data_IF_024236252138
#
_entry.id   IF_024236252138
#
_cell.length_a   1.000
_cell.length_b   1.000
_cell.length_c   1.000
_cell.angle_alpha   90.00
_cell.angle_beta   90.00
_cell.angle_gamma   90.00
#
_symmetry.space_group_name_H-M   'P 1'
#
loop_
_entity.id
_entity.type
_entity.pdbx_description
1 polymer ?
#
# COMPACT_ATOMS: atom_id res chain seq x y z
N UNK A 1 -26.59 -3.53 13.17
CA UNK A 1 -26.27 -3.92 11.53
C UNK A 1 -25.38 -4.89 12.53
N UNK A 2 -25.07 -6.14 12.16
CA UNK A 2 -24.29 -6.87 12.68
C UNK A 2 -22.61 -6.50 11.85
N UNK A 3 -21.89 -5.88 12.32
CA UNK A 3 -20.57 -5.05 11.98
C UNK A 3 -19.10 -5.98 11.81
N UNK A 4 -19.74 -7.29 12.33
CA UNK A 4 -18.82 -8.43 12.20
C UNK A 4 -18.78 -9.57 10.64
N UNK A 5 -19.80 -9.18 10.25
CA UNK A 5 -20.43 -9.70 8.95
C UNK A 5 -19.72 -9.68 8.03
N UNK A 6 -19.04 -10.09 7.16
CA UNK A 6 -19.03 -9.51 5.11
C UNK A 6 -18.86 -10.46 4.15
N UNK A 7 -20.18 -9.84 3.40
CA UNK A 7 -20.94 -10.77 2.42
C UNK A 7 -19.88 -11.57 1.40
N UNK A 8 -19.92 -12.97 1.50
CA UNK A 8 -19.19 -13.75 0.78
C UNK A 8 -18.19 -14.27 1.47
N UNK A 9 -18.19 -13.99 3.07
CA UNK A 9 -16.72 -14.16 3.39
C UNK A 9 -17.17 -15.09 4.97
N UNK A 10 -17.63 -16.47 4.90
CA UNK A 10 -18.43 -16.75 6.30
C UNK A 10 -17.17 -16.74 7.58
N UNK A 11 -16.09 -16.76 6.85
CA UNK A 11 -14.97 -16.73 8.50
C UNK A 11 -14.47 -15.15 8.79
N UNK A 12 -15.10 -14.38 8.52
CA UNK A 12 -14.92 -12.58 8.52
C UNK A 12 -14.01 -12.53 9.86
N UNK A 13 -14.40 -12.75 11.09
CA UNK A 13 -13.95 -12.76 12.18
C UNK A 13 -12.85 -13.44 12.26
N UNK A 14 -12.24 -14.73 11.98
CA UNK A 14 -10.73 -15.55 11.77
C UNK A 14 -9.63 -14.69 11.08
N UNK A 15 -10.84 -14.15 10.05
CA UNK A 15 -9.73 -13.65 9.23
C UNK A 15 -8.94 -12.49 10.14
N UNK A 16 -9.77 -11.24 10.37
CA UNK A 16 -9.59 -10.37 11.50
C UNK A 16 -8.48 -11.25 12.51
N UNK A 17 -8.70 -11.69 12.74
CA UNK A 17 -7.69 -12.51 13.66
C UNK A 17 -6.12 -12.68 13.62
N UNK A 18 -6.26 -13.28 12.25
CA UNK A 18 -4.89 -13.80 11.48
C UNK A 18 -4.48 -12.52 11.04
N UNK A 19 -5.00 -11.13 10.62
CA UNK A 19 -4.15 -10.18 10.10
C UNK A 19 -3.49 -9.66 11.68
N UNK A 20 -4.32 -9.40 12.55
CA UNK A 20 -4.33 -9.19 13.67
C UNK A 20 -2.56 -9.92 14.44
N UNK A 21 -2.54 -11.00 14.54
CA UNK A 21 -1.57 -11.65 14.49
C UNK A 21 -0.24 -11.74 13.89
N UNK A 22 -0.59 -11.81 12.87
CA UNK A 22 0.61 -11.54 11.37
C UNK A 22 0.62 -9.68 11.95
N UNK A 23 0.02 -8.49 12.25
CA UNK A 23 0.50 -7.29 12.65
C UNK A 23 1.45 -7.86 14.14
N UNK A 24 1.28 -8.60 15.23
CA UNK A 24 2.05 -8.80 16.20
C UNK A 24 3.29 -9.69 16.17
N UNK A 25 3.67 -10.44 14.54
CA UNK A 25 4.21 -11.11 14.72
C UNK A 25 4.43 -12.78 15.04
N UNK A 26 2.71 -12.89 15.19
CA UNK A 26 2.32 -14.01 15.84
C UNK A 26 1.82 -14.76 14.59
N UNK A 27 1.61 -15.99 14.91
CA UNK A 27 0.42 -17.10 13.43
C UNK A 27 -0.65 -17.64 14.40
N UNK A 28 -2.02 -17.95 13.68
CA UNK A 28 -2.45 -18.36 14.58
C UNK A 28 -2.84 -20.23 14.58
N UNK A 29 -2.94 -20.61 12.88
CA UNK A 29 -3.06 -21.70 12.44
C UNK A 29 -2.51 -21.89 11.32
N UNK A 30 -2.03 -20.80 10.60
CA UNK A 30 -0.73 -20.78 9.41
C UNK A 30 -0.79 -19.58 9.19
N UNK A 31 0.44 -19.30 8.31
CA UNK A 31 0.62 -18.20 7.20
C UNK A 31 -0.22 -17.22 7.05
N UNK A 32 -0.41 -15.78 7.44
CA UNK A 32 -1.53 -15.10 6.21
C UNK A 32 -0.98 -15.11 4.61
N UNK A 33 -2.58 -15.51 4.28
CA UNK A 33 -2.34 -15.94 2.48
C UNK A 33 -3.88 -15.30 2.08
N UNK A 34 -3.54 -14.17 1.08
CA UNK A 34 -4.55 -13.52 0.67
C UNK A 34 -4.24 -14.04 -0.82
N UNK A 35 -5.45 -15.06 -1.56
CA UNK A 35 -5.52 -15.90 -2.78
C UNK A 35 -6.63 -15.05 -3.28
N UNK A 36 -6.24 -14.56 -4.85
CA UNK A 36 -7.63 -14.37 -5.76
C UNK A 36 -7.65 -15.18 -7.32
N UNK A 37 -8.62 -15.42 -7.67
CA UNK A 37 -8.75 -15.80 -8.71
C UNK A 37 -9.91 -15.39 -9.83
N UNK A 38 -9.68 -15.28 -11.06
CA UNK A 38 -10.79 -14.72 -11.89
C UNK A 38 -12.32 -16.30 -11.59
N UNK A 39 -13.27 -15.75 -11.27
CA UNK A 39 -14.98 -16.08 -11.44
C UNK A 39 -15.14 -16.50 -12.86
N UNK A 40 -14.81 -15.45 -13.27
CA UNK A 40 -15.45 -15.16 -14.80
C UNK A 40 -14.33 -14.19 -15.49
N UNK A 41 -14.04 -14.20 -16.96
CA UNK A 41 -13.17 -12.96 -17.22
C UNK A 41 -14.11 -11.55 -17.72
N UNK A 42 -13.58 -10.67 -17.28
CA UNK A 42 -14.02 -9.38 -17.39
C UNK A 42 -13.10 -8.66 -18.37
N UNK A 43 -14.29 -8.51 -19.74
CA UNK A 43 -13.38 -7.80 -21.20
C UNK A 43 -13.13 -6.09 -20.75
N UNK A 44 -12.27 -5.72 -21.05
CA UNK A 44 -11.16 -4.91 -21.18
C UNK A 44 -12.28 -3.46 -21.99
N UNK A 45 -11.87 -2.30 -20.81
CA UNK A 45 -13.21 -1.27 -21.37
C UNK A 45 -12.78 -0.57 -22.11
N UNK A 46 -12.57 -0.30 -23.30
CA UNK A 46 -11.84 1.22 -24.17
C UNK A 46 -12.92 2.19 -23.84
N UNK A 47 -11.75 3.06 -23.21
CA UNK A 47 -12.30 4.43 -23.36
C UNK A 47 -11.78 5.54 -23.82
N UNK A 48 -12.37 6.33 -24.25
CA UNK A 48 -11.82 7.83 -25.28
C UNK A 48 -11.26 8.28 -24.01
N UNK A 49 -10.34 9.36 -24.79
CA UNK A 49 -9.55 10.23 -23.59
C UNK A 49 -10.20 11.29 -22.88
N UNK A 50 -11.45 12.12 -23.72
CA UNK A 50 -12.42 12.79 -23.18
C UNK A 50 -13.26 12.29 -21.73
N UNK A 51 -13.48 10.49 -21.94
CA UNK A 51 -14.40 10.20 -20.97
C UNK A 51 -13.41 9.58 -19.48
N UNK A 52 -11.81 10.18 -19.84
CA UNK A 52 -10.94 9.49 -18.64
C UNK A 52 -11.09 10.04 -17.43
N UNK A 53 -11.71 11.73 -17.40
CA UNK A 53 -11.81 12.42 -15.95
C UNK A 53 -13.04 11.80 -15.55
N UNK A 54 -13.93 11.50 -16.05
CA UNK A 54 -15.68 11.04 -15.58
C UNK A 54 -14.98 9.38 -15.44
N UNK A 55 -14.32 8.58 -16.00
CA UNK A 55 -13.90 7.30 -15.22
C UNK A 55 -13.22 7.24 -14.29
N UNK A 56 -12.63 8.12 -14.03
CA UNK A 56 -11.69 8.14 -12.63
C UNK A 56 -12.43 8.92 -11.37
N UNK A 57 -13.39 9.70 -11.72
CA UNK A 57 -14.02 10.83 -11.09
C UNK A 57 -15.17 10.72 -10.62
N UNK A 58 -15.86 10.04 -11.31
CA UNK A 58 -17.21 9.68 -11.26
C UNK A 58 -17.73 8.65 -10.58
N UNK A 59 -18.23 8.85 -9.25
CA UNK A 59 -19.11 7.68 -8.11
C UNK A 59 -19.65 6.58 -8.91
N UNK A 60 -20.54 7.67 -9.56
CA UNK A 60 -21.58 6.36 -10.03
C UNK A 60 -21.10 5.36 -11.39
N UNK A 61 -19.46 6.35 -11.82
CA UNK A 61 -19.05 4.70 -13.04
C UNK A 61 -18.20 4.23 -12.43
N UNK A 62 -17.38 5.02 -11.48
CA UNK A 62 -16.02 4.09 -10.92
C UNK A 62 -16.45 3.08 -9.87
N UNK A 63 -17.61 3.02 -9.20
CA UNK A 63 -18.02 2.43 -7.70
C UNK A 63 -18.85 0.83 -8.71
N UNK A 64 -19.91 1.23 -9.38
CA UNK A 64 -20.46 0.09 -10.24
C UNK A 64 -19.08 -1.15 -10.86
N UNK A 65 -17.97 -0.16 -11.43
CA UNK A 65 -17.26 -0.89 -12.31
C UNK A 65 -16.07 -1.58 -10.94
N UNK A 66 -16.15 -0.82 -10.21
CA UNK A 66 -14.87 -1.66 -8.95
C UNK A 66 -15.77 -3.12 -8.28
N UNK A 67 -17.55 -3.08 -8.34
CA UNK A 67 -18.55 -4.00 -7.81
C UNK A 67 -18.43 -5.11 -8.73
N UNK A 68 -18.60 -4.59 -9.84
CA UNK A 68 -18.35 -5.58 -10.69
C UNK A 68 -16.96 -6.36 -11.10
N UNK A 69 -15.90 -5.79 -10.84
CA UNK A 69 -14.40 -6.47 -11.15
C UNK A 69 -14.38 -7.26 -9.26
N UNK A 70 -14.69 -6.79 -8.27
CA UNK A 70 -15.20 -7.64 -7.05
C UNK A 70 -15.90 -8.62 -7.29
N UNK A 71 -16.75 -8.55 -8.27
CA UNK A 71 -17.98 -10.12 -8.17
C UNK A 71 -17.11 -10.95 -9.13
N UNK A 72 -16.45 -10.40 -10.36
CA UNK A 72 -16.12 -11.40 -10.78
C UNK A 72 -14.28 -12.20 -10.30
N UNK A 73 -14.32 -11.85 -9.03
CA UNK A 73 -13.27 -12.06 -8.36
C UNK A 73 -13.36 -13.45 -6.84
N UNK A 74 -12.65 -14.66 -7.31
CA UNK A 74 -12.96 -15.55 -6.11
C UNK A 74 -11.79 -14.93 -5.23
N UNK A 75 -12.09 -15.30 -3.96
CA UNK A 75 -11.43 -14.84 -2.89
C UNK A 75 -11.48 -15.70 -1.94
N UNK A 76 -10.14 -16.50 -1.57
CA UNK A 76 -9.80 -17.59 -0.63
C UNK A 76 -8.97 -17.28 0.39
N UNK A 77 -8.22 -18.36 1.02
CA UNK A 77 -7.45 -17.79 2.47
C UNK A 77 -7.56 -16.78 3.55
N UNK A 78 -7.25 -15.70 3.17
CA UNK A 78 -7.82 -14.44 4.05
C UNK A 78 -7.48 -13.45 2.81
N UNK A 79 -8.16 -13.42 1.89
CA UNK A 79 -8.54 -12.59 1.17
C UNK A 79 -10.10 -12.13 1.46
N UNK A 80 -10.39 -10.99 1.36
CA UNK A 80 -11.61 -10.23 1.77
C UNK A 80 -12.17 -9.05 0.78
N UNK A 81 -13.27 -9.05 0.53
CA UNK A 81 -13.83 -8.32 -0.35
C UNK A 81 -13.63 -6.36 -0.10
N UNK A 82 -12.76 -6.26 -0.87
CA UNK A 82 -12.28 -4.15 -0.30
C UNK A 82 -11.81 -4.02 -2.05
N UNK A 83 -12.40 -2.28 -2.15
CA UNK A 83 -12.69 -1.78 -2.98
C UNK A 83 -11.81 -0.63 -3.02
N UNK A 84 -11.16 0.48 -4.15
CA UNK A 84 -9.81 1.84 -3.28
C UNK A 84 -10.83 2.49 -4.68
N UNK A 85 -12.53 3.43 -4.21
CA UNK A 85 -12.73 4.61 -4.70
C UNK A 85 -12.23 5.48 -5.58
N UNK A 86 -10.63 5.99 -4.27
CA UNK A 86 -9.79 6.31 -5.03
C UNK A 86 -8.44 5.36 -5.49
N UNK A 87 -8.89 5.40 -6.65
CA UNK A 87 -7.52 4.18 -7.04
C UNK A 87 -6.28 4.29 -6.72
N UNK A 88 -5.85 3.35 -6.43
CA UNK A 88 -4.58 2.82 -6.09
C UNK A 88 -3.39 3.67 -7.15
N UNK A 89 -4.23 3.45 -8.52
CA UNK A 89 -3.04 3.38 -9.86
C UNK A 89 -3.14 5.31 -10.09
N UNK A 90 -4.15 5.85 -8.99
CA UNK A 90 -3.64 7.72 -9.07
C UNK A 90 -2.58 7.88 -8.27
N UNK A 91 -1.48 7.28 -8.63
CA UNK A 91 0.06 7.53 -8.10
C UNK A 91 0.40 8.81 -7.41
N UNK A 92 0.59 8.46 -6.40
CA UNK A 92 1.33 10.21 -5.48
C UNK A 92 -0.11 11.23 -5.60
N UNK A 93 -1.47 10.89 -5.46
CA UNK A 93 -2.47 11.50 -5.30
C UNK A 93 -2.24 12.99 -4.32
N UNK A 94 -1.73 12.63 -3.60
CA UNK A 94 -1.42 13.60 -2.51
C UNK A 94 -0.19 14.85 -2.97
N UNK A 95 0.39 14.53 -4.02
CA UNK A 95 1.17 15.88 -4.99
C UNK A 95 -0.53 16.58 -5.91
N UNK A 96 -1.28 15.75 -5.92
CA UNK A 96 -2.17 16.99 -6.47
C UNK A 96 -3.47 17.37 -5.54
N UNK A 97 -2.91 16.94 -4.28
CA UNK A 97 -3.77 17.36 -3.15
C UNK A 97 -3.19 18.97 -2.63
N UNK A 98 -1.70 18.61 -2.49
CA UNK A 98 -0.85 19.90 -2.81
C UNK A 98 -0.40 21.02 -3.86
N UNK A 99 -1.47 20.82 -5.04
CA UNK A 99 -1.11 21.75 -6.09
C UNK A 99 -0.53 21.32 -7.44
N UNK A 100 -0.06 20.40 -7.43
CA UNK A 100 0.67 19.73 -9.11
C UNK A 100 -0.83 19.62 -10.22
N UNK A 101 -1.05 19.72 -10.85
CA UNK A 101 -1.56 19.30 -11.80
C UNK A 101 -1.97 17.83 -12.10
N UNK A 102 -2.83 17.28 -11.98
CA UNK A 102 -3.11 15.90 -12.66
C UNK A 102 -3.61 15.54 -13.59
N UNK A 103 -2.98 14.53 -14.66
CA UNK A 103 -2.83 14.24 -16.27
C UNK A 103 -3.19 12.91 -15.89
N UNK A 104 -4.80 12.47 -16.97
CA UNK A 104 -4.80 11.00 -17.22
C UNK A 104 -4.70 10.82 -18.26
N UNK A 105 -3.75 9.71 -18.22
CA UNK A 105 -2.90 8.90 -19.25
C UNK A 105 -4.19 8.45 -20.02
N UNK A 106 -4.50 7.36 -19.29
CA UNK A 106 -5.14 6.17 -19.64
C UNK A 106 -6.09 5.51 -18.52
N UNK A 107 -6.61 4.49 -18.53
CA UNK A 107 -7.53 3.92 -17.46
C UNK A 107 -6.63 3.09 -16.53
N UNK A 108 -5.16 2.77 -16.61
CA UNK A 108 -4.44 2.18 -15.69
C UNK A 108 -3.12 3.28 -15.20
N UNK A 109 -3.36 4.70 -15.82
CA UNK A 109 -1.80 5.66 -14.56
C UNK A 109 -2.63 7.28 -14.82
N UNK A 110 -2.22 8.22 -14.16
CA UNK A 110 -2.46 9.18 -13.82
C UNK A 110 -0.96 9.75 -13.71
N UNK A 111 -0.65 11.01 -14.44
CA UNK A 111 0.88 11.44 -14.00
C UNK A 111 0.15 12.96 -13.28
N UNK A 112 1.67 13.54 -12.46
CA UNK A 112 1.33 14.69 -11.87
C UNK A 112 2.44 15.61 -12.71
N UNK A 113 2.30 16.61 -12.92
CA UNK A 113 3.03 17.88 -13.35
C UNK A 113 3.66 18.62 -12.58
N UNK A 114 4.63 18.56 -11.98
CA UNK A 114 5.39 19.15 -10.94
C UNK A 114 5.48 20.39 -11.12
N UNK A 115 5.57 21.18 -9.99
CA UNK A 115 4.98 22.69 -9.64
C UNK A 115 6.27 23.40 -8.68
N UNK A 116 7.43 23.02 -8.26
CA UNK A 116 8.13 23.69 -7.45
C UNK A 116 9.47 23.85 -8.52
N UNK A 117 9.93 25.43 -9.22
CA UNK A 117 10.79 25.34 -10.54
C UNK A 117 11.66 26.06 -8.68
N UNK A 118 11.65 26.37 -7.75
CA UNK A 118 12.85 26.69 -6.96
C UNK A 118 12.03 26.64 -5.38
N UNK A 119 12.83 26.44 -4.52
CA UNK A 119 12.11 26.09 -3.06
C UNK A 119 11.85 27.51 -2.52
N UNK A 120 12.42 28.72 -2.93
CA UNK A 120 12.44 30.00 -2.43
C UNK A 120 11.05 30.85 -2.49
N UNK A 121 10.54 29.96 -3.66
CA UNK A 121 8.94 30.67 -4.16
C UNK A 121 7.86 29.87 -4.37
N UNK A 122 7.98 28.60 -3.67
CA UNK A 122 7.42 27.32 -3.55
C UNK A 122 5.58 27.92 -2.84
N UNK A 123 4.47 26.94 -3.20
CA UNK A 123 3.45 27.39 -2.37
C UNK A 123 3.93 26.30 -1.43
N UNK A 124 3.28 27.23 -0.05
CA UNK A 124 2.60 26.67 1.52
C UNK A 124 2.23 25.22 0.96
N UNK A 125 2.62 23.90 1.71
CA UNK A 125 2.36 22.79 1.55
C UNK A 125 1.39 22.35 2.55
N UNK A 126 0.28 22.05 2.78
CA UNK A 126 -0.70 22.21 4.13
C UNK A 126 -2.16 21.35 3.48
N UNK A 127 -2.55 20.90 3.84
CA UNK A 127 -3.99 20.03 4.43
C UNK A 127 -5.07 21.24 3.77
N UNK A 128 -6.00 21.45 2.32
CA UNK A 128 -6.88 21.94 1.89
C UNK A 128 -7.70 21.93 1.63
N UNK A 129 -8.70 21.89 2.66
CA UNK A 129 -10.23 21.25 2.39
C UNK A 129 -10.89 21.61 0.93
N UNK A 130 -10.36 22.59 0.03
CA UNK A 130 -11.12 22.79 -0.56
C UNK A 130 -10.29 22.74 -2.06
N UNK A 131 -9.21 22.42 -2.19
CA UNK A 131 -8.53 21.41 -3.26
C UNK A 131 -9.50 20.66 -3.94
N UNK A 132 -9.59 21.21 -5.05
CA UNK A 132 -10.58 20.51 -6.49
C UNK A 132 -10.36 19.11 -6.51
N UNK A 133 -9.14 18.17 -6.40
CA UNK A 133 -9.08 16.87 -6.24
C UNK A 133 -8.82 15.94 -4.67
N UNK A 134 -8.86 16.96 -3.49
CA UNK A 134 -9.11 16.43 -2.71
C UNK A 134 -10.81 16.50 -2.34
N UNK A 135 -11.60 17.00 -2.57
CA UNK A 135 -12.94 17.06 -3.11
C UNK A 135 -13.66 15.79 -4.18
N UNK A 136 -12.64 15.59 -4.91
CA UNK A 136 -13.15 15.01 -5.78
C UNK A 136 -12.98 13.57 -5.33
N UNK A 137 -11.91 13.19 -4.66
CA UNK A 137 -11.37 11.81 -3.44
C UNK A 137 -12.09 11.99 -2.08
N UNK A 138 -12.66 13.08 -1.45
CA UNK A 138 -13.81 12.83 -0.20
C UNK A 138 -14.86 12.30 -1.18
N UNK A 139 -15.63 13.06 -2.27
CA UNK A 139 -17.09 12.19 -2.86
C UNK A 139 -16.73 11.03 -3.01
N UNK A 140 -15.62 10.51 -3.80
CA UNK A 140 -15.78 9.09 -4.47
C UNK A 140 -15.55 8.39 -2.99
N UNK A 141 -14.48 8.76 -1.87
CA UNK A 141 -14.62 7.69 -0.66
C UNK A 141 -15.64 7.73 0.48
N UNK A 142 -16.66 8.90 -0.19
CA UNK A 142 -18.21 9.41 0.90
C UNK A 142 -18.87 7.83 0.34
N UNK A 143 -19.30 7.72 -1.23
CA UNK A 143 -20.10 7.39 -1.60
C UNK A 143 -19.64 5.86 -2.14
N UNK A 144 -18.30 5.72 -1.68
CA UNK A 144 -17.69 4.07 -1.87
C UNK A 144 -18.23 3.62 -0.29
N UNK A 145 -17.77 4.32 0.90
CA UNK A 145 -18.20 4.17 2.20
C UNK A 145 -19.38 3.82 2.78
N UNK A 146 -20.17 4.61 2.51
CA UNK A 146 -21.95 4.36 2.45
C UNK A 146 -22.16 3.51 2.11
N UNK A 147 -21.68 2.80 0.73
CA UNK A 147 -22.82 1.07 0.02
C UNK A 147 -21.06 0.04 0.88
N UNK A 148 -20.56 0.37 1.23
CA UNK A 148 -19.53 -0.67 1.75
C UNK A 148 -20.20 -1.56 2.86
N UNK A 149 -21.13 -0.88 3.64
CA UNK A 149 -21.73 -1.79 4.84
C UNK A 149 -22.23 -3.45 4.86
N UNK A 150 -21.25 -4.64 5.47
CA UNK A 150 -21.20 -5.98 5.27
C UNK A 150 -21.19 -6.30 3.99
N UNK A 151 -20.95 -5.28 2.57
CA UNK A 151 -20.08 -5.74 1.34
C UNK A 151 -18.80 -5.78 1.41
N UNK A 152 -18.50 -4.90 1.60
CA UNK A 152 -16.60 -4.98 1.44
C UNK A 152 -16.14 -3.74 2.47
N UNK A 153 -14.68 -4.05 2.28
CA UNK A 153 -14.04 -2.62 2.85
C UNK A 153 -13.55 -1.73 2.34
N UNK A 154 -12.66 -0.34 2.62
CA UNK A 154 -12.75 0.78 1.76
C UNK A 154 -11.15 1.14 2.00
N UNK A 155 -10.41 0.77 0.74
CA UNK A 155 -8.94 1.17 0.63
C UNK A 155 -9.15 2.78 0.66
N UNK A 156 -8.08 3.31 1.41
CA UNK A 156 -7.53 4.63 1.57
C UNK A 156 -6.74 4.33 0.28
N UNK A 157 -6.96 6.19 -0.43
CA UNK A 157 -5.81 6.17 -1.37
C UNK A 157 -4.05 5.87 -1.04
N UNK A 158 -3.65 5.47 -1.92
CA UNK A 158 -2.23 5.80 -1.59
C UNK A 158 -1.55 7.19 -1.95
N UNK A 159 -1.07 7.66 -0.28
CA UNK A 159 -1.08 9.36 -0.12
C UNK A 159 0.55 8.86 -0.29
N UNK A 160 1.50 8.36 -0.48
CA UNK A 160 2.69 8.08 -0.49
C UNK A 160 3.49 8.98 0.28
N UNK A 161 4.99 8.90 0.73
CA UNK A 161 5.65 9.05 1.62
C UNK A 161 6.25 10.80 1.43
N UNK A 162 6.79 11.14 2.02
CA UNK A 162 7.09 12.75 1.78
C UNK A 162 8.70 12.51 0.91
N UNK A 163 9.34 11.72 0.50
CA UNK A 163 10.32 11.85 -0.30
C UNK A 163 10.18 11.70 -1.38
N UNK A 164 9.02 10.89 -1.71
CA UNK A 164 8.02 10.58 -3.21
C UNK A 164 6.94 11.80 -3.40
N UNK A 165 6.52 12.24 -2.34
CA UNK A 165 5.62 13.74 -3.00
C UNK A 165 6.83 14.86 -3.09
N UNK A 166 8.09 14.94 -2.51
CA UNK A 166 8.44 15.81 -3.22
C UNK A 166 9.26 15.89 -4.37
N UNK A 167 9.56 14.55 -4.38
CA UNK A 167 9.74 14.31 -6.06
C UNK A 167 8.86 14.86 -6.61
N UNK A 168 7.63 13.99 -6.55
CA UNK A 168 6.54 15.34 -7.49
C UNK A 168 6.59 16.11 -7.71
N UNK A 169 6.59 16.95 -6.40
CA UNK A 169 6.25 18.72 -6.45
C UNK A 169 7.55 19.38 -7.23
N UNK A 170 8.77 19.08 -7.16
CA UNK A 170 9.94 19.41 -7.41
C UNK A 170 10.34 18.54 -9.06
N UNK A 171 10.11 17.55 -9.67
CA UNK A 171 10.64 16.88 -10.34
C UNK A 171 11.69 16.14 -9.90
N UNK A 172 11.59 14.68 -10.26
CA UNK A 172 12.69 13.65 -9.91
C UNK A 172 14.53 13.82 -9.96
N UNK A 173 14.28 14.59 -11.40
CA UNK A 173 15.72 15.17 -11.72
C UNK A 173 15.88 16.34 -11.00
N UNK A 174 15.55 17.38 -11.17
CA UNK A 174 16.13 18.84 -9.90
C UNK A 174 16.14 18.08 -8.36
N UNK A 175 15.07 17.04 -8.04
CA UNK A 175 15.08 17.11 -7.11
C UNK A 175 16.49 16.31 -6.43
N UNK A 176 16.96 15.20 -7.47
CA UNK A 176 18.29 14.58 -7.17
C UNK A 176 19.77 15.48 -7.17
N UNK A 177 19.22 16.70 -7.91
CA UNK A 177 20.36 17.49 -8.12
C UNK A 177 20.24 18.47 -6.39
N UNK A 178 18.98 18.84 -6.43
CA UNK A 178 19.31 19.43 -5.16
C UNK A 178 19.71 18.70 -4.19
N UNK A 179 19.52 17.43 -3.82
CA UNK A 179 20.38 16.40 -2.83
C UNK A 179 21.80 16.70 -2.60
N UNK A 180 22.62 17.38 -3.42
CA UNK A 180 23.83 17.43 -3.71
C UNK A 180 24.14 19.06 -3.56
N UNK A 181 23.10 20.05 -4.04
CA UNK A 181 23.59 21.23 -4.03
C UNK A 181 22.85 22.15 -3.05
N UNK A 182 21.68 21.79 -2.31
CA UNK A 182 21.13 22.35 -1.48
C UNK A 182 20.18 21.64 -1.14
N UNK A 183 20.60 20.95 -0.02
CA UNK A 183 19.92 19.67 0.69
C UNK A 183 18.68 19.85 1.50
N UNK A 184 19.40 20.86 2.34
CA UNK A 184 18.95 21.93 3.70
C UNK A 184 17.63 22.48 2.93
N UNK A 185 17.45 23.32 1.61
CA UNK A 185 15.98 23.37 1.25
C UNK A 185 15.20 22.24 1.15
N UNK A 186 15.65 20.98 0.87
CA UNK A 186 14.54 20.07 0.83
C UNK A 186 13.89 19.54 2.23
N UNK A 187 15.14 20.09 3.39
CA UNK A 187 14.83 19.03 4.83
C UNK A 187 13.65 20.56 5.67
N UNK A 188 13.87 21.35 4.79
CA UNK A 188 13.33 22.92 5.47
C UNK A 188 11.43 22.31 5.29
N UNK A 189 11.15 21.76 3.89
CA UNK A 189 9.84 21.72 3.33
C UNK A 189 9.50 20.19 3.41
N UNK A 190 10.07 19.16 4.17
CA UNK A 190 9.79 18.04 4.53
C UNK A 190 8.70 18.29 5.76
N UNK A 191 8.35 19.53 6.79
CA UNK A 191 7.41 19.11 8.20
C UNK A 191 6.33 19.52 6.96
N UNK A 192 6.44 20.23 6.54
CA UNK A 192 4.78 20.71 5.77
C UNK A 192 4.37 19.29 5.08
N UNK A 193 5.04 19.32 4.16
CA UNK A 193 4.70 17.67 3.47
C UNK A 193 4.13 16.75 4.18
N UNK A 194 4.83 16.33 5.46
CA UNK A 194 4.76 15.08 6.16
C UNK A 194 3.42 15.63 7.34
N UNK A 195 2.91 16.78 7.58
CA UNK A 195 2.06 16.94 8.15
C UNK A 195 0.57 17.30 7.51
N UNK A 196 0.71 17.85 6.31
CA UNK A 196 0.20 17.59 5.04
C UNK A 196 -0.91 15.85 4.86
N UNK A 197 0.47 14.99 4.70
CA UNK A 197 -0.15 13.42 4.47
C UNK A 197 -0.45 13.25 5.78
N UNK A 198 -0.36 13.51 6.88
CA UNK A 198 -1.02 12.74 8.02
C UNK A 198 -2.63 13.60 7.99
N UNK A 199 -2.97 14.96 7.96
CA UNK A 199 -4.24 15.17 8.02
C UNK A 199 -4.95 14.73 6.68
N UNK A 200 -4.35 14.32 5.80
CA UNK A 200 -4.93 13.81 4.50
C UNK A 200 -5.28 12.22 4.77
N UNK A 201 -4.68 11.78 5.72
CA UNK A 201 -4.48 10.61 5.89
C UNK A 201 -5.72 10.19 6.93
N UNK A 202 -5.86 11.07 8.12
CA UNK A 202 -6.91 11.63 9.20
C UNK A 202 -8.50 11.67 8.50
N UNK A 203 -8.26 12.46 7.28
CA UNK A 203 -9.35 13.07 6.22
C UNK A 203 -10.55 11.86 5.85
N UNK A 204 -9.45 11.22 5.23
CA UNK A 204 -9.44 10.07 4.53
C UNK A 204 -10.51 8.68 5.29
N UNK A 205 -9.52 8.55 6.43
CA UNK A 205 -9.97 7.93 7.44
C UNK A 205 -11.14 7.81 8.38
N UNK A 206 -11.62 9.63 8.57
CA UNK A 206 -12.76 9.91 9.14
C UNK A 206 -14.00 9.85 8.61
N UNK A 207 -13.94 10.25 6.93
CA UNK A 207 -14.95 9.77 5.84
C UNK A 207 -15.18 8.26 6.08
N UNK A 208 -14.32 7.12 5.99
CA UNK A 208 -14.56 6.03 5.71
C UNK A 208 -15.09 5.08 7.17
N UNK A 209 -14.60 5.90 8.49
CA UNK A 209 -15.23 5.73 9.69
C UNK A 209 -16.73 5.97 10.12
N UNK A 210 -17.15 6.79 8.98
CA UNK A 210 -18.39 6.71 9.26
C UNK A 210 -19.32 5.43 8.89
N UNK A 211 -19.10 4.83 8.21
CA UNK A 211 -19.64 3.62 7.32
C UNK A 211 -19.42 2.47 7.98
N UNK A 212 -17.86 2.28 7.99
CA UNK A 212 -17.35 0.74 7.99
C UNK A 212 -15.80 0.88 8.79
N UNK A 213 -15.72 0.03 9.93
CA UNK A 213 -14.86 0.15 10.58
C UNK A 213 -13.43 -1.00 10.04
N UNK A 214 -12.60 -0.36 10.74
CA UNK A 214 -11.00 -1.06 10.36
C UNK A 214 -10.69 -0.21 9.54
N UNK A 215 -9.28 -0.73 8.76
CA UNK A 215 -8.23 0.01 8.29
C UNK A 215 -7.73 -0.93 7.25
N UNK A 216 -8.42 0.05 5.82
CA UNK A 216 -7.03 -1.00 4.76
C UNK A 216 -6.36 -0.25 4.16
N UNK A 217 -5.27 -0.41 3.82
CA UNK A 217 -3.88 0.54 3.25
C UNK A 217 -3.66 -0.27 1.79
N UNK A 218 -2.96 0.41 1.23
CA UNK A 218 -2.40 0.26 -0.05
C UNK A 218 -1.98 -0.82 -0.34
N UNK A 219 -1.28 -1.12 0.55
CA UNK A 219 -1.00 -2.83 0.16
C UNK A 219 -1.64 -3.83 0.60
N UNK A 220 -3.14 -3.20 0.48
CA UNK A 220 -4.26 -4.29 0.79
C UNK A 220 -4.51 -4.98 2.12
N UNK A 221 -4.06 -4.44 2.98
CA UNK A 221 -3.42 -5.07 4.77
C UNK A 221 -4.85 -4.46 5.31
N UNK A 222 -5.59 -5.62 6.15
CA UNK A 222 -6.03 -5.34 7.30
C UNK A 222 -5.66 -5.11 8.46
N UNK A 223 -6.49 -3.76 9.36
CA UNK A 223 -6.08 -3.97 10.87
C UNK A 223 -7.20 -3.65 11.32
N UNK A 224 -7.16 -3.41 12.61
CA UNK A 224 -8.19 -2.89 13.65
C UNK A 224 -7.62 -1.21 13.80
N UNK A 225 -6.61 -1.70 14.10
CA UNK A 225 -5.96 -0.15 15.02
C UNK A 225 -5.34 0.65 13.25
N UNK A 226 -5.03 2.37 13.51
CA UNK A 226 -4.06 2.66 12.31
C UNK A 226 -3.20 2.11 11.67
N UNK A 227 -3.82 2.11 10.60
CA UNK A 227 -2.27 1.21 9.68
C UNK A 227 -2.35 2.48 8.17
N UNK A 228 -1.00 2.21 7.85
CA UNK A 228 -1.26 2.73 6.75
C UNK A 228 0.49 1.76 5.81
N UNK A 229 0.39 2.40 4.65
CA UNK A 229 2.04 2.22 3.75
C UNK A 229 2.31 3.47 3.94
N UNK A 230 3.96 3.21 3.88
CA UNK A 230 4.87 4.30 3.46
C UNK A 230 5.86 4.04 2.49
N UNK A 231 6.54 4.60 2.06
CA UNK A 231 7.57 4.57 0.63
C UNK A 231 8.27 5.68 0.50
N UNK A 232 9.49 5.79 -0.74
CA UNK A 232 10.06 6.85 -0.88
C UNK A 232 11.13 6.06 -2.03
N UNK A 233 10.19 5.83 -3.37
CA UNK A 233 10.62 5.35 -4.45
C UNK A 233 11.85 6.32 -4.66
N UNK A 234 12.00 7.65 -4.93
CA UNK A 234 12.84 8.58 -4.95
C UNK A 234 14.13 7.83 -4.52
N UNK A 235 13.86 6.89 -3.33
CA UNK A 235 15.45 6.63 -2.70
C UNK A 235 16.51 5.90 -3.36
N UNK A 236 16.05 5.40 -4.71
CA UNK A 236 16.69 4.68 -5.32
C UNK A 236 17.98 5.11 -6.23
N UNK A 237 17.66 7.16 -6.41
CA UNK A 237 18.60 8.14 -6.84
C UNK A 237 19.36 8.45 -6.03
N UNK A 238 19.55 8.01 -4.72
CA UNK A 238 20.53 8.36 -3.19
C UNK A 238 21.02 7.47 -3.11
N UNK A 239 22.11 8.42 -2.27
CA UNK A 239 23.30 7.12 -0.75
C UNK A 239 22.37 6.70 0.12
N UNK A 240 22.94 6.25 1.34
CA UNK A 240 22.41 6.12 1.99
C UNK A 240 22.12 6.92 2.93
N UNK A 241 23.85 7.97 3.25
CA UNK A 241 23.25 8.85 4.10
C UNK A 241 22.75 9.84 3.59
N UNK A 242 22.49 10.25 2.37
CA UNK A 242 21.33 10.93 1.67
C UNK A 242 20.28 10.72 2.87
N UNK A 243 19.75 9.70 2.84
CA UNK A 243 18.24 9.32 2.35
C UNK A 243 18.13 9.01 4.43
N UNK A 244 19.58 8.80 5.24
CA UNK A 244 19.38 8.57 6.30
C UNK A 244 19.12 10.35 7.17
N UNK A 245 19.74 11.13 5.75
CA UNK A 245 19.68 12.60 6.78
C UNK A 245 18.21 13.00 5.97
N UNK A 246 17.95 13.21 5.16
CA UNK A 246 16.78 13.87 4.62
C UNK A 246 15.60 13.30 4.79
N UNK A 247 15.15 12.14 4.76
CA UNK A 247 13.68 11.65 4.35
C UNK A 247 13.68 10.40 5.54
N UNK A 248 14.74 9.85 6.00
CA UNK A 248 14.38 8.85 7.44
C UNK A 248 13.70 9.31 8.06
N UNK A 249 14.12 10.50 9.08
CA UNK A 249 13.66 11.58 10.09
C UNK A 249 11.80 11.61 10.30
N UNK A 250 11.35 11.69 9.05
CA UNK A 250 10.32 12.04 8.40
C UNK A 250 9.13 10.67 8.09
N UNK A 251 10.20 9.49 7.58
CA UNK A 251 9.61 8.25 7.67
C UNK A 251 9.04 8.00 8.77
N UNK A 252 10.20 8.52 9.68
CA UNK A 252 10.25 7.46 11.28
C UNK A 252 9.34 8.33 12.01
N UNK A 253 8.69 9.68 11.55
CA UNK A 253 7.51 10.29 12.22
C UNK A 253 6.94 10.12 11.94
N UNK A 254 5.96 9.33 11.01
CA UNK A 254 4.90 8.69 10.31
C UNK A 254 4.89 7.59 10.89
N UNK A 255 5.80 6.51 11.20
CA UNK A 255 5.44 5.49 12.20
C UNK A 255 5.35 6.17 13.54
N UNK A 256 5.36 6.81 14.46
CA UNK A 256 5.07 7.74 15.35
C UNK A 256 3.40 8.16 15.67
N UNK A 257 3.23 8.44 14.48
CA UNK A 257 2.00 9.32 13.93
C UNK A 257 0.93 8.08 13.96
N UNK A 258 1.00 6.66 12.80
CA UNK A 258 0.37 5.70 12.44
C UNK A 258 0.78 4.61 13.18
N UNK A 259 -0.18 3.64 14.15
CA UNK A 259 0.24 2.48 14.75
C UNK A 259 0.73 1.61 14.68
N UNK A 260 0.49 0.86 13.00
CA UNK A 260 0.86 0.16 12.03
C UNK A 260 1.57 0.58 10.66
N UNK A 261 2.78 0.52 10.40
CA UNK A 261 3.68 1.00 9.47
C UNK A 261 4.40 -0.17 8.60
N UNK A 262 4.06 0.11 7.12
CA UNK A 262 4.14 -0.48 5.82
C UNK A 262 5.21 -0.39 5.37
N UNK A 263 6.59 -0.14 5.33
CA UNK A 263 7.45 0.45 4.08
C UNK A 263 7.33 0.19 2.74
N UNK A 264 6.98 -0.09 1.75
CA UNK A 264 7.35 -0.30 0.41
C UNK A 264 8.23 -0.54 0.54
N UNK A 265 9.44 -1.70 -0.34
CA UNK A 265 10.85 -1.25 -0.48
C UNK A 265 11.01 -1.64 -2.06
N UNK A 266 10.76 -0.88 -2.22
CA UNK A 266 11.01 -1.06 -4.64
C UNK A 266 11.92 -0.94 -4.95
N UNK A 267 12.56 -2.78 -5.60
CA UNK A 267 13.39 -2.77 -5.99
C UNK A 267 14.77 -2.78 -5.86
N UNK A 268 15.96 -3.40 -6.63
CA UNK A 268 17.08 -3.69 -5.65
C UNK A 268 18.13 -2.55 -5.55
N UNK A 269 17.83 -1.47 -6.39
CA UNK A 269 18.17 -0.02 -5.75
C UNK A 269 18.16 0.28 -4.74
N UNK A 270 16.44 -0.08 -3.86
CA UNK A 270 15.74 0.72 -2.55
C UNK A 270 16.99 -0.36 -1.46
N UNK A 271 17.42 -1.42 -1.90
CA UNK A 271 18.14 -2.20 -0.79
C UNK A 271 18.90 -2.05 0.09
N UNK A 272 19.94 -1.02 0.16
CA UNK A 272 20.96 0.10 0.65
C UNK A 272 20.57 0.58 1.68
N UNK A 273 19.46 0.86 1.42
CA UNK A 273 18.42 1.53 2.52
C UNK A 273 17.55 0.58 3.90
N UNK A 274 17.82 -0.20 3.37
CA UNK A 274 17.03 -1.54 4.28
C UNK A 274 17.30 -1.66 5.48
N UNK A 275 18.87 -1.74 5.87
CA UNK A 275 19.22 -1.87 7.62
C UNK A 275 18.70 -0.57 7.89
N UNK A 276 18.44 0.46 7.43
CA UNK A 276 18.30 1.93 8.28
C UNK A 276 16.67 1.83 8.53
N UNK A 277 16.11 1.19 7.70
CA UNK A 277 14.70 1.09 8.01
C UNK A 277 14.35 -0.21 8.75
N UNK A 278 15.39 -0.81 8.96
CA UNK A 278 14.95 -2.07 10.08
C UNK A 278 15.47 -1.62 11.73
N UNK A 279 16.20 -0.57 11.58
CA UNK A 279 16.30 0.24 12.57
C UNK A 279 15.46 1.12 13.32
N UNK A 280 14.38 0.85 12.33
CA UNK A 280 13.27 1.95 12.99
C UNK A 280 12.78 1.56 13.96
N UNK A 281 12.73 1.52 15.35
CA UNK A 281 12.04 0.99 15.93
C UNK A 281 10.20 0.64 15.78
N UNK A 282 9.70 1.50 15.47
CA UNK A 282 7.90 1.30 14.90
C UNK A 282 7.65 0.98 13.49
N UNK A 283 8.63 0.55 13.09
CA UNK A 283 8.11 0.56 11.31
C UNK A 283 7.48 -1.20 12.08
N UNK A 284 6.27 -1.28 11.38
CA UNK A 284 5.93 -2.60 11.85
C UNK A 284 6.52 -3.73 10.54
N UNK A 285 6.37 -3.63 9.41
CA UNK A 285 6.41 -4.86 8.61
C UNK A 285 7.31 -3.94 7.26
N UNK A 286 8.56 -4.81 6.38
CA UNK A 286 8.65 -4.46 5.17
C UNK A 286 7.97 -5.36 4.13
N UNK A 287 7.21 -4.43 3.04
CA UNK A 287 7.14 -5.02 1.65
C UNK A 287 7.89 -5.19 0.76
N UNK A 288 8.38 -6.73 0.33
CA UNK A 288 9.54 -5.92 -0.88
C UNK A 288 8.66 -6.16 -2.00
N UNK A 289 9.43 -5.21 -3.34
CA UNK A 289 8.59 -5.82 -4.29
C UNK A 289 9.96 -6.09 -4.85
N UNK A 290 10.45 -6.74 -5.64
CA UNK A 290 11.80 -6.81 -6.88
C UNK A 290 11.78 -5.52 -7.97
N UNK A 291 10.70 -5.47 -8.41
CA UNK A 291 10.81 -4.38 -9.44
C UNK A 291 10.80 -5.38 -11.20
N UNK A 292 10.14 -4.32 -11.93
CA UNK A 292 10.18 -4.82 -13.31
C UNK A 292 11.50 -5.41 -13.77
N UNK A 293 11.38 -6.70 -14.30
CA UNK A 293 12.71 -7.42 -14.54
C UNK A 293 13.99 -8.04 -13.66
N UNK A 294 12.86 -7.77 -12.35
CA UNK A 294 13.96 -8.38 -11.74
C UNK A 294 13.72 -9.84 -11.42
N UNK A 295 14.17 -11.34 -10.71
CA UNK A 295 14.35 -12.40 -10.35
C UNK A 295 12.85 -12.24 -9.38
N UNK A 296 11.92 -13.46 -9.15
CA UNK A 296 11.19 -13.66 -8.42
C UNK A 296 11.55 -13.17 -7.05
N UNK A 297 10.68 -13.50 -6.31
CA UNK A 297 10.87 -12.64 -4.27
C UNK A 297 11.29 -14.35 -3.83
N UNK A 298 11.09 -15.18 -4.47
CA UNK A 298 12.07 -16.29 -4.11
C UNK A 298 13.57 -16.20 -4.15
N UNK A 299 13.77 -15.80 -4.95
CA UNK A 299 15.11 -15.21 -5.25
C UNK A 299 16.04 -14.19 -4.12
N UNK A 300 15.21 -14.09 -3.43
CA UNK A 300 15.36 -12.44 -2.86
C UNK A 300 15.78 -13.48 -0.80
N UNK A 301 15.47 -14.92 -0.49
CA UNK A 301 15.23 -15.25 0.63
C UNK A 301 16.54 -14.05 1.53
N UNK A 302 17.84 -14.28 1.28
CA UNK A 302 18.81 -12.99 2.16
C UNK A 302 18.31 -12.31 2.93
N UNK A 303 17.58 -11.22 1.37
CA UNK A 303 17.15 -10.17 2.01
C UNK A 303 15.65 -10.36 3.10
N UNK A 304 14.92 -11.82 3.04
CA UNK A 304 13.76 -11.42 3.57
C UNK A 304 14.09 -12.07 4.93
N UNK A 305 14.57 -13.15 4.70
CA UNK A 305 15.17 -13.69 6.33
C UNK A 305 15.94 -12.59 7.03
N UNK A 306 16.73 -11.64 6.40
CA UNK A 306 17.12 -10.38 7.65
C UNK A 306 16.02 -9.48 8.16
N UNK A 307 15.20 -9.24 7.03
CA UNK A 307 13.56 -8.51 7.51
C UNK A 307 13.10 -9.73 8.54
N UNK A 308 12.96 -10.86 8.66
CA UNK A 308 12.65 -11.18 9.85
C UNK A 308 13.41 -11.44 11.29
N UNK A 309 14.92 -11.29 10.77
CA UNK A 309 15.63 -11.35 11.96
C UNK A 309 15.72 -10.34 12.76
N UNK A 310 15.25 -8.75 12.43
CA UNK A 310 15.22 -7.71 12.74
C UNK A 310 13.81 -7.82 13.48
N UNK A 311 13.08 -8.76 13.53
CA UNK A 311 11.64 -8.60 14.21
C UNK A 311 10.57 -8.38 12.75
N UNK A 312 10.82 -7.68 12.17
CA UNK A 312 9.88 -7.02 10.88
C UNK A 312 9.09 -8.27 10.51
N UNK A 313 7.92 -7.67 9.79
CA UNK A 313 6.39 -8.75 9.44
C UNK A 313 7.30 -8.61 7.86
N UNK A 314 6.89 -8.99 6.86
CA UNK A 314 6.84 -9.39 5.43
C UNK A 314 5.67 -9.46 5.29
N UNK A 315 5.39 -8.44 3.56
CA UNK A 315 4.31 -8.82 3.11
C UNK A 315 4.82 -8.65 1.51
N UNK A 316 4.25 -9.94 1.08
CA UNK A 316 4.80 -10.56 -0.51
C UNK A 316 3.99 -10.81 -1.40
N UNK A 317 4.32 -9.98 -2.70
CA UNK A 317 3.24 -10.42 -3.84
C UNK A 317 3.86 -11.49 -4.13
N UNK A 318 3.50 -12.28 -4.49
CA UNK A 318 4.58 -13.60 -5.00
C UNK A 318 3.32 -14.56 -5.83
N UNK A 319 4.26 -15.31 -7.25
CA UNK A 319 3.15 -16.26 -7.94
C UNK A 319 2.85 -17.30 -7.07
N UNK A 320 1.87 -18.11 -7.33
CA UNK A 320 1.17 -19.13 -6.86
C UNK A 320 2.46 -20.26 -6.66
N UNK A 321 3.37 -20.54 -7.54
CA UNK A 321 4.80 -21.51 -7.46
C UNK A 321 5.51 -21.52 -6.51
N UNK A 322 5.68 -19.82 -5.80
CA UNK A 322 6.69 -19.13 -5.05
C UNK A 322 6.07 -19.64 -3.45
N UNK A 323 4.81 -19.70 -3.44
CA UNK A 323 4.15 -19.80 -1.63
C UNK A 323 4.76 -21.14 -0.89
N UNK A 324 5.10 -21.97 -1.74
CA UNK A 324 5.69 -23.72 -1.01
C UNK A 324 6.88 -23.04 -0.83
N UNK A 325 7.59 -22.61 -1.90
CA UNK A 325 8.70 -22.59 -2.00
C UNK A 325 9.66 -21.76 -0.13
N UNK A 326 8.86 -20.49 -0.72
CA UNK A 326 8.91 -19.15 0.57
C UNK A 326 8.47 -19.70 2.15
N UNK A 327 7.36 -20.94 1.98
CA UNK A 327 6.98 -21.31 3.10
C UNK A 327 7.96 -22.44 3.94
N UNK A 328 8.74 -23.17 3.47
CA UNK A 328 9.71 -23.88 3.71
C UNK A 328 10.87 -22.93 4.01
N UNK A 329 11.41 -21.55 4.08
CA UNK A 329 12.41 -21.27 3.96
C UNK A 329 12.22 -20.18 4.98
N UNK A 330 11.56 -19.73 5.16
CA UNK A 330 10.79 -18.70 5.83
C UNK A 330 9.79 -19.15 7.34
N UNK A 331 10.02 -17.86 8.33
CA UNK A 331 9.29 -18.38 9.09
C UNK A 331 7.86 -17.73 9.07
N UNK A 332 7.13 -18.54 9.64
CA UNK A 332 5.49 -18.68 9.68
C UNK A 332 5.11 -16.98 10.41
N UNK A 333 5.88 -16.70 11.38
CA UNK A 333 5.57 -15.66 11.81
C UNK A 333 5.78 -14.26 11.26
N UNK A 334 5.00 -13.18 11.13
CA UNK A 334 5.08 -12.21 10.66
C UNK A 334 5.22 -12.08 8.94
N UNK A 335 5.02 -13.28 8.24
CA UNK A 335 4.99 -13.29 7.34
C UNK A 335 3.30 -13.34 6.44
N UNK A 336 3.39 -12.81 5.88
CA UNK A 336 1.85 -12.25 5.08
C UNK A 336 2.31 -12.80 3.04
N UNK A 337 1.49 -13.68 2.67
CA UNK A 337 1.77 -13.92 1.23
C UNK A 337 0.01 -13.20 0.46
N UNK A 338 0.58 -12.67 -0.75
CA UNK A 338 -0.45 -12.22 -1.49
C UNK A 338 -0.48 -12.76 -3.17
N UNK A 339 -1.23 -13.48 -3.37
CA UNK A 339 -0.87 -14.25 -4.81
C UNK A 339 -2.23 -14.64 -5.89
N UNK A 340 -2.52 -14.84 -7.15
CA UNK A 340 -3.33 -14.54 -7.81
C UNK A 340 -3.28 -16.20 -8.74
N UNK A 341 -4.23 -17.07 -8.38
CA UNK A 341 -3.74 -18.19 -9.60
C UNK A 341 -5.32 -18.14 -10.66
N UNK A 342 -5.20 -18.78 -11.84
CA UNK A 342 -5.57 -18.75 -12.66
C UNK A 342 -7.10 -19.50 -13.01
N UNK A 343 -7.26 -20.51 -11.57
CA UNK A 343 -8.89 -20.65 -11.57
C UNK A 343 -9.24 -20.99 -10.23
N UNK A 344 -10.17 -21.08 -9.49
CA UNK A 344 -10.67 -21.05 -7.98
C UNK A 344 -10.21 -22.44 -7.59
N UNK A 345 -10.16 -23.36 -8.35
CA UNK A 345 -9.92 -24.90 -8.11
C UNK A 345 -8.55 -24.99 -7.63
N UNK A 346 -7.48 -24.08 -8.45
CA UNK A 346 -6.25 -24.12 -8.23
C UNK A 346 -5.87 -23.28 -6.73
N UNK A 347 -6.80 -22.10 -6.90
CA UNK A 347 -6.43 -21.26 -5.50
C UNK A 347 -7.07 -21.97 -3.97
N UNK A 348 -8.03 -22.67 -3.88
CA UNK A 348 -8.51 -23.63 -3.30
C UNK A 348 -7.36 -24.67 -3.11
N UNK A 349 -6.43 -25.29 -3.99
CA UNK A 349 -5.75 -26.63 -3.70
C UNK A 349 -4.34 -25.79 -3.38
N UNK A 350 -3.78 -24.21 -3.61
CA UNK A 350 -2.85 -24.09 -2.94
C UNK A 350 -2.80 -23.39 -1.50
N UNK A 351 -4.13 -22.81 -1.16
CA UNK A 351 -4.43 -22.88 0.62
C UNK A 351 -4.39 -24.10 1.24
N UNK A 352 -4.81 -25.03 0.76
CA UNK A 352 -4.73 -26.40 1.33
C UNK A 352 -3.12 -26.96 1.79
N UNK A 353 -2.11 -26.79 0.52
CA UNK A 353 -0.63 -26.80 0.79
C UNK A 353 0.18 -25.60 1.68
N UNK A 354 -0.46 -24.49 1.67
CA UNK A 354 -0.26 -23.48 2.37
C UNK A 354 -0.23 -24.01 3.50
N UNK A 355 -1.66 -24.02 4.31
CA UNK A 355 -2.17 -25.05 5.04
C UNK A 355 -0.90 -26.12 6.29
N UNK A 356 -0.70 -27.06 4.74
CA UNK A 356 0.21 -28.28 5.59
C UNK A 356 1.72 -27.09 5.69
N UNK A 357 1.85 -26.98 5.03
CA UNK A 357 3.50 -26.28 4.66
C UNK A 357 3.48 -25.00 6.07
N UNK A 358 2.53 -24.52 6.37
CA UNK A 358 2.31 -23.48 7.47
C UNK A 358 2.97 -24.30 8.57
N UNK A 359 3.06 -25.19 9.06
CA UNK A 359 3.53 -26.01 10.59
C UNK A 359 4.90 -25.17 11.05
N UNK A 360 4.81 -24.86 12.03
CA UNK A 360 6.10 -24.64 12.70
C UNK A 360 7.17 -25.40 12.73
N UNK A 361 8.25 -25.13 12.19
CA UNK A 361 9.37 -26.31 12.24
C UNK A 361 10.44 -25.24 13.36
N UNK A 362 10.38 -26.10 14.24
CA UNK A 362 11.62 -25.21 14.90
C UNK A 362 12.32 -25.90 15.00
N UNK A 363 13.60 -24.64 14.12
CA UNK A 363 14.44 -24.70 13.53
C UNK A 363 15.31 -24.48 14.95
N UNK A 364 16.15 -25.36 15.26
CA UNK A 364 16.91 -25.59 16.70
C UNK A 364 18.06 -24.95 15.95
N UNK A 365 18.39 -23.79 16.36
CA UNK A 365 19.50 -22.71 15.86
C UNK A 365 20.64 -23.65 16.48
N UNK A 366 21.40 -24.33 15.88
CA UNK A 366 22.72 -24.45 16.29
C UNK A 366 23.67 -23.65 16.76
#
# INVERSE_FOLDING_TARGET
>A
MDLDTLAGVPDWPRIQQRYEAWWQGEVIDRVLIAISAPRYPIPDEEVPQEDLLDYWTNPERVLPRLERELAATYLCGDAFPKIAPVQTTMVAILGAYLGCPLQFVNTRTTWLKHIVADWANRPKFAFDPENQWWLVSKRLLEAGARRAAGRYRIVIPDLNGPGEIAARLRGTKELALDMIDNPEAVIEVMPEINQAWYRYFQACQGIVHQYVAGYVNWCGQWSELPATDLQCDFSIMISRPMFERVFLPFIEEQTRLVERTIYHLDGPGATRHLDALLDLPRLTAIQWIPGAGAPPVSAWLPLLRRVQARGKRLQLFVEPWEVPILLNDLQPEGLSLTTTCATPAEADALLLEAGRLSVRRSWLVS
#
